data_IF_206286534404
#
_entry.id   IF_206286534404
#
_cell.length_a   1.000
_cell.length_b   1.000
_cell.length_c   1.000
_cell.angle_alpha   90.00
_cell.angle_beta   90.00
_cell.angle_gamma   90.00
#
_symmetry.space_group_name_H-M   'P 1'
#
loop_
_entity.id
_entity.type
_entity.pdbx_description
1 polymer ?
#
# COMPACT_ATOMS: atom_id res chain seq x y z
N UNK A 1 9.35 9.82 7.04
CA UNK A 1 10.53 9.21 6.86
C UNK A 1 10.70 8.09 8.31
N UNK A 2 10.69 9.01 9.42
CA UNK A 2 10.92 8.93 10.64
C UNK A 2 9.64 7.15 10.86
N UNK A 3 8.63 7.66 10.96
CA UNK A 3 7.57 6.85 11.32
C UNK A 3 7.53 5.59 10.52
N UNK A 4 7.72 5.45 9.05
CA UNK A 4 7.77 4.49 8.15
C UNK A 4 9.20 3.62 8.23
N UNK A 5 10.22 4.09 8.95
CA UNK A 5 11.48 3.49 9.83
C UNK A 5 10.54 2.55 10.67
N UNK A 6 9.84 3.53 12.04
CA UNK A 6 9.67 2.76 13.12
C UNK A 6 8.59 1.66 12.96
N UNK A 7 7.76 1.76 11.88
CA UNK A 7 6.60 0.20 11.34
C UNK A 7 7.30 -0.25 10.64
N UNK A 8 8.35 -0.30 10.35
CA UNK A 8 8.91 -1.77 9.88
C UNK A 8 9.77 -2.57 10.62
N UNK A 9 9.85 -1.80 12.28
CA UNK A 9 10.29 -2.68 13.23
C UNK A 9 9.01 -3.73 13.78
N UNK A 10 9.22 -4.77 14.01
CA UNK A 10 7.96 -6.00 14.40
C UNK A 10 8.07 -5.48 15.86
N UNK A 11 8.11 -4.85 16.53
CA UNK A 11 7.56 -4.29 17.76
C UNK A 11 6.61 -3.15 17.62
N UNK A 12 6.89 -2.05 16.81
CA UNK A 12 6.26 -1.09 17.09
C UNK A 12 5.66 -0.96 15.58
N UNK A 13 5.30 -2.26 14.50
CA UNK A 13 4.24 -2.73 13.62
C UNK A 13 3.17 -3.11 14.55
N UNK A 14 3.48 -3.74 15.28
CA UNK A 14 2.45 -4.65 16.14
C UNK A 14 1.67 -3.61 17.05
N UNK A 15 2.52 -3.13 17.21
CA UNK A 15 1.66 -1.46 18.29
C UNK A 15 0.35 -0.83 18.02
N UNK A 16 1.33 -0.23 16.38
CA UNK A 16 0.20 0.64 15.53
C UNK A 16 -0.89 -0.60 14.72
N UNK A 17 -0.61 -1.93 14.27
CA UNK A 17 -1.74 -2.73 13.95
C UNK A 17 -2.74 -2.29 15.01
N UNK A 18 -2.34 -3.10 16.18
CA UNK A 18 -2.94 -3.12 17.67
C UNK A 18 -4.07 -2.08 17.94
N UNK A 19 -3.76 -0.82 17.63
CA UNK A 19 -3.85 0.52 18.12
C UNK A 19 -5.17 0.47 17.15
N UNK A 20 -4.83 0.56 15.71
CA UNK A 20 -5.63 0.63 14.71
C UNK A 20 -7.04 -0.48 14.69
N UNK A 21 -6.79 -1.68 15.44
CA UNK A 21 -7.56 -2.54 15.12
C UNK A 21 -8.74 -2.66 16.75
N UNK A 22 -7.89 -1.84 17.62
CA UNK A 22 -8.78 -2.11 19.11
C UNK A 22 -10.25 -1.31 19.27
N UNK A 23 -10.66 -0.55 18.43
CA UNK A 23 -12.37 0.09 18.06
C UNK A 23 -12.68 1.41 18.80
N UNK A 24 -11.64 1.18 19.24
CA UNK A 24 -11.68 3.26 20.27
C UNK A 24 -11.78 4.09 19.20
N UNK A 25 -11.80 5.21 20.07
CA UNK A 25 -12.55 6.56 19.41
C UNK A 25 -11.10 7.46 18.07
N UNK A 26 -10.23 6.31 18.55
CA UNK A 26 -9.13 7.29 18.07
C UNK A 26 -8.19 6.51 17.32
N UNK A 27 -8.92 4.49 17.48
CA UNK A 27 -8.11 3.28 16.48
C UNK A 27 -8.29 4.24 14.66
N UNK A 28 -8.82 5.03 14.05
CA UNK A 28 -8.48 5.05 12.87
C UNK A 28 -7.99 6.27 12.69
N UNK A 29 -7.08 6.76 13.48
CA UNK A 29 -6.58 8.52 13.47
C UNK A 29 -4.83 8.14 12.61
N UNK A 30 -4.04 6.89 12.63
CA UNK A 30 -2.99 6.91 11.96
C UNK A 30 -3.53 6.53 10.25
N UNK A 31 -4.38 5.25 10.52
CA UNK A 31 -4.75 5.20 8.71
C UNK A 31 -5.24 6.41 8.48
N UNK A 32 -6.26 7.44 8.77
CA UNK A 32 -6.46 8.33 8.39
C UNK A 32 -5.78 9.71 8.15
N UNK A 33 -4.64 9.81 9.14
CA UNK A 33 -3.91 10.88 8.95
C UNK A 33 -2.79 10.27 7.42
N UNK A 34 -2.28 9.31 7.50
CA UNK A 34 -1.53 8.34 6.13
C UNK A 34 -2.49 8.78 4.63
N UNK A 35 -3.86 8.34 4.99
CA UNK A 35 -4.64 8.62 3.76
C UNK A 35 -5.10 9.91 3.45
N UNK A 36 -5.06 10.72 4.42
CA UNK A 36 -5.35 12.42 4.37
C UNK A 36 -4.00 12.40 3.83
N UNK A 37 -2.84 12.65 3.62
CA UNK A 37 -1.36 12.60 3.65
C UNK A 37 -1.52 12.01 1.73
N UNK A 38 -1.87 11.01 1.93
CA UNK A 38 -1.93 10.57 0.23
C UNK A 38 -2.97 11.16 -0.40
N UNK A 39 -4.28 11.40 0.16
CA UNK A 39 -5.64 12.05 -0.99
C UNK A 39 -4.89 13.20 -1.83
N UNK A 40 -4.51 14.21 -0.51
CA UNK A 40 -4.42 15.36 -0.76
C UNK A 40 -3.41 15.91 -1.92
N UNK A 41 -4.12 16.43 -2.66
CA UNK A 41 -3.35 17.20 -4.03
C UNK A 41 -2.58 18.55 -3.75
N UNK A 42 -1.60 18.51 -3.74
CA UNK A 42 -0.65 19.31 -3.49
C UNK A 42 0.43 19.24 -3.99
N UNK A 43 1.27 20.31 -5.12
CA UNK A 43 2.17 19.84 -5.44
C UNK A 43 3.44 21.03 -5.05
N UNK A 44 3.38 21.14 -3.72
CA UNK A 44 4.76 21.28 -3.05
C UNK A 44 5.44 20.37 -2.66
N UNK A 45 6.90 20.15 -3.00
CA UNK A 45 7.95 19.27 -2.99
C UNK A 45 8.11 18.48 -1.30
N UNK A 46 7.45 19.59 -0.51
CA UNK A 46 7.41 18.56 0.95
C UNK A 46 6.58 17.66 1.15
N UNK A 47 5.52 18.18 0.26
CA UNK A 47 4.40 17.01 0.41
C UNK A 47 4.13 15.85 -0.28
N UNK A 48 5.39 16.50 -1.68
CA UNK A 48 5.40 15.07 -2.36
C UNK A 48 6.03 14.19 -1.44
N UNK A 49 7.23 14.43 -0.86
CA UNK A 49 7.99 13.91 0.44
C UNK A 49 6.82 13.32 1.38
N UNK A 50 6.26 14.22 2.26
CA UNK A 50 5.29 12.84 2.85
C UNK A 50 4.52 11.82 2.33
N UNK A 51 4.02 11.99 0.74
CA UNK A 51 3.47 11.69 0.23
C UNK A 51 3.80 9.53 0.27
N UNK A 52 5.52 10.43 -0.59
CA UNK A 52 6.25 8.84 -0.56
C UNK A 52 6.69 8.49 0.95
N UNK A 53 6.59 9.15 1.96
CA UNK A 53 6.83 8.66 3.13
C UNK A 53 5.51 7.50 3.58
N UNK A 54 4.17 8.14 3.33
CA UNK A 54 2.99 7.36 3.73
C UNK A 54 3.10 6.30 3.04
N UNK A 55 3.50 6.22 1.66
CA UNK A 55 3.05 5.36 1.02
C UNK A 55 4.75 3.77 1.57
N UNK A 56 5.54 4.26 2.18
CA UNK A 56 6.53 3.78 2.78
C UNK A 56 6.25 3.02 4.04
N UNK A 57 5.37 3.57 4.60
CA UNK A 57 4.57 3.06 6.11
C UNK A 57 3.80 2.31 5.30
N UNK A 58 3.04 2.60 4.52
CA UNK A 58 2.15 1.72 4.00
C UNK A 58 2.72 0.04 3.62
N UNK A 59 3.59 -0.01 2.80
CA UNK A 59 4.34 -0.88 2.42
C UNK A 59 5.01 -1.43 3.97
N UNK A 60 5.69 -0.96 4.95
CA UNK A 60 5.73 -1.58 6.30
C UNK A 60 5.01 -2.21 6.80
N UNK A 61 3.45 -1.50 6.75
CA UNK A 61 2.40 -2.02 7.50
C UNK A 61 2.38 -3.62 7.06
N UNK A 62 2.10 -3.62 5.26
CA UNK A 62 1.55 -4.72 5.01
C UNK A 62 2.35 -5.42 4.61
N UNK A 63 3.91 -5.81 5.03
CA UNK A 63 5.08 -6.40 4.87
C UNK A 63 4.42 -7.84 5.91
N UNK A 64 4.81 -8.98 5.22
CA UNK A 64 4.20 -10.32 6.29
C UNK A 64 4.86 -10.50 7.47
N UNK A 65 6.00 -9.62 8.08
CA UNK A 65 6.71 -10.36 8.75
C UNK A 65 6.34 -10.56 10.30
N UNK A 66 6.14 -11.85 10.77
CA UNK A 66 5.38 -12.50 11.87
C UNK A 66 5.47 -11.53 13.15
N UNK A 67 5.32 -10.47 13.69
CA UNK A 67 5.55 -9.88 14.71
C UNK A 67 4.97 -10.51 16.04
N UNK A 68 3.93 -11.42 16.19
CA UNK A 68 3.62 -11.98 17.98
C UNK A 68 3.28 -13.35 17.07
N UNK A 69 3.99 -14.40 17.82
CA UNK A 69 3.24 -15.90 17.41
C UNK A 69 3.03 -16.35 18.94
N UNK A 70 1.80 -16.10 19.75
CA UNK A 70 1.16 -16.90 20.51
C UNK A 70 1.09 -18.47 20.90
N UNK A 71 1.38 -18.76 21.76
CA UNK A 71 1.77 -20.30 21.22
C UNK A 71 0.24 -21.36 20.88
N UNK A 72 -0.80 -20.72 21.13
CA UNK A 72 -2.33 -21.24 21.13
C UNK A 72 -3.38 -20.59 20.63
N UNK A 73 -2.94 -19.95 19.59
CA UNK A 73 -3.75 -19.46 18.61
C UNK A 73 -3.64 -19.52 17.36
N UNK A 74 -5.22 -19.81 16.72
CA UNK A 74 -5.18 -19.74 15.34
C UNK A 74 -4.52 -18.87 14.27
N UNK A 75 -3.74 -19.71 13.12
CA UNK A 75 -2.83 -18.39 12.57
C UNK A 75 -3.47 -17.50 11.50
N UNK A 76 -5.29 -17.52 11.64
CA UNK A 76 -5.90 -16.67 11.38
C UNK A 76 -5.06 -15.12 12.26
N UNK A 77 -5.49 -15.72 13.38
CA UNK A 77 -5.40 -14.46 14.79
C UNK A 77 -4.01 -13.91 14.81
N UNK A 78 -3.07 -15.02 14.76
CA UNK A 78 -2.01 -14.50 14.05
C UNK A 78 -1.34 -13.68 13.00
N UNK A 79 -2.41 -13.88 11.84
CA UNK A 79 -1.92 -12.52 11.15
C UNK A 79 -2.70 -11.48 11.00
N UNK A 80 -3.93 -11.66 12.04
CA UNK A 80 -4.50 -10.30 12.70
C UNK A 80 -3.92 -8.94 13.21
N UNK A 81 -3.27 -9.56 13.63
CA UNK A 81 -1.40 -8.91 14.29
C UNK A 81 -0.76 -8.56 13.97
N UNK A 82 -0.54 -8.86 12.87
CA UNK A 82 1.01 -8.61 11.49
C UNK A 82 -0.07 -7.67 10.06
N UNK A 83 -0.84 -7.70 9.65
CA UNK A 83 -1.23 -7.09 8.64
C UNK A 83 -2.14 -6.13 8.91
N UNK A 84 -2.64 -4.79 8.19
CA UNK A 84 -3.81 -3.99 8.72
C UNK A 84 -4.95 -4.66 8.38
N UNK A 85 -6.31 -4.51 9.07
CA UNK A 85 -7.72 -5.41 8.53
C UNK A 85 -8.08 -4.89 7.15
N UNK A 86 -9.47 -5.50 7.15
CA UNK A 86 -9.59 -5.08 5.86
C UNK A 86 -9.95 -3.77 5.54
N UNK A 87 -10.47 -3.46 6.16
CA UNK A 87 -11.38 -1.97 6.45
C UNK A 87 -10.28 -0.78 6.45
N UNK A 88 -9.04 -1.33 6.78
CA UNK A 88 -7.91 -0.21 6.85
C UNK A 88 -6.90 -0.34 5.59
N UNK A 89 -6.58 -1.75 5.11
CA UNK A 89 -6.45 -2.25 3.98
C UNK A 89 -6.90 -1.62 2.71
N UNK A 90 -8.26 -1.70 2.68
CA UNK A 90 -9.26 -1.30 1.50
C UNK A 90 -8.69 0.79 1.45
N UNK A 91 -9.26 1.17 2.58
CA UNK A 91 -8.85 2.38 2.99
C UNK A 91 -7.47 2.71 2.47
N UNK A 92 -6.43 2.19 2.77
CA UNK A 92 -5.19 2.53 2.01
C UNK A 92 -4.86 2.38 1.00
N UNK A 93 -5.64 1.21 0.06
CA UNK A 93 -5.58 1.21 -1.45
C UNK A 93 -6.35 2.24 -2.13
N UNK A 94 -7.65 2.44 -1.28
CA UNK A 94 -8.30 3.48 -2.20
C UNK A 94 -7.73 4.98 -2.67
N UNK A 95 -6.95 5.25 -1.04
CA UNK A 95 -6.33 6.36 -1.15
C UNK A 95 -5.06 6.74 -1.83
N UNK A 96 -4.35 5.47 -2.29
CA UNK A 96 -3.02 5.27 -2.79
C UNK A 96 -3.72 5.25 -4.54
N UNK A 97 -4.86 4.91 -4.34
CA UNK A 97 -5.10 4.79 -6.07
C UNK A 97 -5.32 6.35 -6.57
N UNK A 98 -6.02 7.02 -5.60
CA UNK A 98 -6.65 8.52 -5.68
C UNK A 98 -5.11 9.53 -5.77
N UNK A 99 -4.11 8.73 -5.04
CA UNK A 99 -2.75 9.50 -5.27
C UNK A 99 -2.17 9.31 -6.62
N UNK A 100 -2.38 7.85 -7.31
CA UNK A 100 -2.17 7.56 -8.64
C UNK A 100 -2.50 8.47 -9.48
N UNK A 101 -3.99 8.64 -9.42
CA UNK A 101 -4.70 9.67 -9.87
C UNK A 101 -4.51 10.93 -10.37
N UNK A 102 -4.11 11.48 -8.89
CA UNK A 102 -3.93 12.91 -8.93
C UNK A 102 -2.82 13.91 -9.86
N UNK A 103 -3.43 15.11 -9.68
CA UNK A 103 -2.78 15.68 -11.29
C UNK A 103 -1.05 16.15 -10.72
N UNK A 104 -0.91 15.93 -9.40
CA UNK A 104 0.13 16.59 -8.79
C UNK A 104 1.33 15.61 -8.18
N UNK A 105 0.80 14.47 -8.86
CA UNK A 105 1.59 13.18 -8.09
C UNK A 105 3.18 12.81 -8.90
N UNK A 106 3.91 12.85 -8.50
CA UNK A 106 5.28 12.61 -8.90
C UNK A 106 5.83 10.90 -9.05
N UNK A 107 6.75 11.12 -10.00
CA UNK A 107 7.56 9.69 -10.45
C UNK A 107 7.93 8.90 -9.11
N UNK A 108 8.43 9.58 -7.93
CA UNK A 108 8.90 9.22 -6.75
C UNK A 108 7.86 8.72 -5.79
N UNK A 109 6.47 9.36 -5.71
CA UNK A 109 5.73 8.52 -4.98
C UNK A 109 4.50 7.96 -5.92
N UNK A 110 4.74 7.68 -7.05
CA UNK A 110 4.18 6.91 -7.84
C UNK A 110 4.89 5.52 -7.78
N UNK A 111 6.31 5.74 -8.00
CA UNK A 111 7.34 4.62 -7.46
C UNK A 111 6.88 3.92 -6.10
N UNK A 112 7.07 4.67 -5.03
CA UNK A 112 6.46 4.61 -3.60
C UNK A 112 5.25 3.54 -3.14
N UNK A 113 4.36 4.19 -4.23
CA UNK A 113 2.95 3.49 -4.26
C UNK A 113 3.37 1.92 -4.38
N UNK A 114 3.97 2.03 -5.97
CA UNK A 114 4.02 0.38 -6.77
C UNK A 114 4.67 -0.72 -5.58
N UNK A 115 5.82 -0.37 -5.01
CA UNK A 115 6.16 -1.13 -4.27
C UNK A 115 5.68 -1.32 -3.38
N UNK A 116 4.82 -0.54 -2.71
CA UNK A 116 3.74 -0.75 -1.35
C UNK A 116 2.69 -2.39 -1.95
N UNK A 117 2.37 -1.97 -3.09
CA UNK A 117 1.68 -3.16 -4.18
C UNK A 117 2.39 -3.75 -4.14
N UNK A 118 3.70 -4.24 -4.39
CA UNK A 118 4.61 -5.27 -4.52
C UNK A 118 4.12 -5.85 -3.10
N UNK A 119 4.73 -5.39 -1.89
CA UNK A 119 4.50 -6.14 -1.25
C UNK A 119 3.50 -6.64 -0.19
N UNK A 120 1.83 -6.19 -0.52
CA UNK A 120 0.84 -6.88 -0.57
C UNK A 120 0.70 -8.22 -1.58
N UNK A 121 1.58 -8.42 -2.92
CA UNK A 121 1.46 -9.40 -3.48
C UNK A 121 2.43 -10.77 -2.78
N UNK A 122 3.10 -10.15 -2.20
CA UNK A 122 4.24 -11.96 -1.21
C UNK A 122 3.38 -12.44 -0.48
N UNK A 123 2.19 -12.53 -0.25
CA UNK A 123 1.49 -13.27 0.96
C UNK A 123 -0.06 -13.06 0.18
N UNK A 124 -0.85 -14.26 0.55
CA UNK A 124 -1.92 -14.50 0.38
C UNK A 124 -3.28 -13.85 0.42
N UNK A 125 -3.08 -13.01 1.90
CA UNK A 125 -4.11 -11.53 2.21
C UNK A 125 -4.05 -10.76 1.57
N UNK A 126 -2.73 -9.85 1.26
CA UNK A 126 -2.68 -9.12 0.70
C UNK A 126 -2.90 -9.42 -0.77
N UNK A 127 -2.62 -10.45 -1.02
CA UNK A 127 -2.53 -10.48 -2.71
C UNK A 127 -4.37 -10.56 -3.14
N UNK A 128 -5.41 -11.33 -2.34
CA UNK A 128 -6.43 -11.21 -2.10
C UNK A 128 -7.50 -9.38 -2.05
N UNK A 129 -6.87 -9.06 -1.51
CA UNK A 129 -7.38 -7.86 -1.51
C UNK A 129 -7.35 -6.83 -2.87
N UNK A 130 -5.42 -6.70 -3.09
CA UNK A 130 -5.29 -5.99 -3.98
C UNK A 130 -5.57 -6.62 -5.57
N UNK A 131 -5.74 -7.86 -5.56
CA UNK A 131 -7.01 -8.48 -7.02
C UNK A 131 -7.95 -7.32 -6.59
N UNK A 132 -8.67 -8.15 -5.84
CA UNK A 132 -10.33 -7.05 -5.37
C UNK A 132 -10.20 -5.67 -5.96
N UNK A 133 -9.54 -4.74 -5.33
CA UNK A 133 -8.68 -3.58 -5.48
C UNK A 133 -8.53 -3.15 -7.29
N UNK A 134 -7.57 -3.89 -7.69
CA UNK A 134 -7.39 -3.88 -9.38
C UNK A 134 -8.87 -3.89 -10.23
N UNK A 135 -9.58 -4.82 -9.18
CA UNK A 135 -10.72 -4.46 -10.40
C UNK A 135 -11.63 -3.71 -10.37
N UNK A 136 -11.67 -3.06 -8.76
CA UNK A 136 -12.44 -1.91 -8.06
C UNK A 136 -12.23 -0.55 -8.70
N UNK A 137 -10.88 -0.79 -9.03
CA UNK A 137 -10.18 0.37 -9.20
C UNK A 137 -9.55 1.00 -11.02
N UNK A 138 -10.11 -0.11 -11.90
CA UNK A 138 -9.44 -0.27 -12.74
C UNK A 138 -9.27 0.90 -13.59
N UNK A 139 -10.40 1.75 -13.66
CA UNK A 139 -10.13 3.06 -14.37
C UNK A 139 -8.61 3.88 -14.14
N UNK A 140 -8.90 4.12 -12.87
CA UNK A 140 -7.88 4.85 -12.15
C UNK A 140 -6.43 4.44 -12.56
N UNK A 141 -6.21 2.93 -12.59
CA UNK A 141 -4.92 2.40 -12.95
C UNK A 141 -4.84 2.98 -14.21
N UNK A 142 -5.72 2.24 -14.71
CA UNK A 142 -5.76 2.39 -16.50
C UNK A 142 -5.28 4.37 -16.33
N UNK A 143 -5.63 5.01 -16.21
CA UNK A 143 -5.27 6.53 -16.17
C UNK A 143 -3.74 6.71 -15.68
N UNK A 144 -3.39 6.14 -14.39
CA UNK A 144 -2.17 6.38 -14.43
C UNK A 144 -1.12 5.50 -15.31
N UNK A 145 -1.35 4.35 -15.84
CA UNK A 145 -0.83 3.64 -17.14
C UNK A 145 -0.60 4.92 -18.36
N UNK A 146 -2.02 5.42 -18.61
CA UNK A 146 -1.10 6.37 -19.74
C UNK A 146 -0.80 7.41 -19.24
N UNK A 147 -0.58 8.15 -18.33
CA UNK A 147 -0.07 9.47 -17.58
C UNK A 147 1.48 8.89 -17.93
N UNK A 148 2.19 7.19 -17.38
CA UNK A 148 2.89 6.81 -17.33
C UNK A 148 3.71 6.83 -19.04
N UNK A 149 2.90 6.33 -19.43
CA UNK A 149 3.83 6.23 -21.15
C UNK A 149 3.48 7.79 -21.87
N UNK A 150 2.62 9.09 -21.71
CA UNK A 150 2.78 10.07 -22.19
C UNK A 150 3.67 11.39 -21.63
N UNK A 151 5.11 10.73 -20.90
CA UNK A 151 6.36 11.11 -21.10
C UNK A 151 7.44 10.04 -21.00
N UNK A 152 8.54 11.09 -21.59
CA UNK A 152 9.79 10.59 -21.85
C UNK A 152 10.78 11.03 -20.51
N UNK A 153 11.31 9.74 -19.95
CA UNK A 153 12.43 10.04 -18.86
C UNK A 153 12.50 8.61 -18.02
N UNK A 154 13.67 8.62 -17.58
CA UNK A 154 14.19 7.34 -16.95
C UNK A 154 13.51 7.48 -15.49
N UNK A 155 12.67 7.98 -15.13
CA UNK A 155 11.82 7.82 -13.83
C UNK A 155 10.37 7.41 -13.94
N UNK A 156 10.31 7.39 -15.55
CA UNK A 156 8.93 7.29 -15.62
C UNK A 156 8.87 5.77 -16.70
N UNK A 157 9.71 5.49 -17.08
CA UNK A 157 10.22 4.06 -17.40
C UNK A 157 10.47 2.96 -16.09
N UNK A 158 11.14 3.46 -14.86
CA UNK A 158 11.16 2.68 -13.82
C UNK A 158 9.53 2.67 -13.43
N UNK A 159 8.56 3.24 -12.95
CA UNK A 159 6.87 3.48 -12.72
C UNK A 159 6.69 1.99 -13.82
N UNK A 160 6.61 2.13 -14.73
CA UNK A 160 6.35 1.65 -15.91
C UNK A 160 6.63 -0.14 -15.70
N UNK A 161 8.18 0.45 -15.43
CA UNK A 161 8.68 -1.48 -15.46
C UNK A 161 7.62 -2.06 -14.21
N UNK A 162 7.55 -1.71 -13.03
CA UNK A 162 6.91 -1.72 -11.71
C UNK A 162 5.67 -2.01 -12.13
N UNK A 163 4.96 -1.41 -13.01
CA UNK A 163 3.33 -1.59 -13.30
C UNK A 163 3.09 -2.93 -13.76
N UNK A 164 4.24 -2.73 -15.01
CA UNK A 164 3.95 -3.95 -15.80
C UNK A 164 4.21 -5.24 -15.18
N UNK A 165 5.31 -5.51 -14.22
CA UNK A 165 5.10 -6.65 -12.89
C UNK A 165 4.57 -6.60 -12.21
N UNK A 166 3.92 -5.71 -11.74
CA UNK A 166 2.47 -6.28 -10.94
C UNK A 166 1.59 -7.05 -11.90
N UNK A 167 1.32 -6.52 -13.36
CA UNK A 167 0.30 -6.78 -14.32
C UNK A 167 0.71 -8.13 -14.41
N UNK A 168 1.99 -8.48 -14.37
CA UNK A 168 2.56 -10.27 -14.70
C UNK A 168 2.21 -11.00 -13.50
N UNK A 169 2.44 -10.54 -12.27
CA UNK A 169 2.35 -11.41 -10.65
C UNK A 169 0.60 -12.02 -10.82
N UNK A 170 -0.39 -10.04 -11.27
CA UNK A 170 -1.65 -10.81 -11.10
C UNK A 170 -2.17 -11.49 -12.20
N UNK A 171 -1.55 -12.08 -13.44
CA UNK A 171 -1.83 -12.78 -14.51
C UNK A 171 -1.27 -14.24 -14.54
N UNK A 172 -0.09 -14.23 -13.58
CA UNK A 172 0.96 -15.57 -13.21
C UNK A 172 -0.17 -16.99 -12.48
N UNK A 173 -0.69 -15.97 -11.54
CA UNK A 173 -1.95 -16.68 -10.74
C UNK A 173 -2.87 -17.56 -11.32
N UNK A 174 -3.45 -16.48 -12.70
CA UNK A 174 -4.46 -17.43 -13.43
C UNK A 174 -4.08 -18.02 -14.11
N UNK A 175 -2.69 -18.88 -14.45
CA UNK A 175 -2.29 -20.02 -15.33
C UNK A 175 -2.08 -21.23 -14.22
N UNK A 176 -1.79 -20.94 -13.29
CA UNK A 176 -1.68 -22.05 -11.90
C UNK A 176 -2.61 -22.80 -11.51
N UNK A 177 -3.89 -22.58 -11.23
CA UNK A 177 -5.13 -23.07 -11.12
C UNK A 177 -6.27 -23.11 -12.07
N UNK A 178 -5.88 -23.59 -13.33
CA UNK A 178 -6.55 -23.80 -14.76
C UNK A 178 -6.43 -25.46 -14.77
#
# INVERSE_FOLDING_TARGET
GFLACLVSHAPVKCAVLHAMSAGGPRSNDVQSALCGILTLANAASDHAAAQEFAAHALAALCDAEVTLTPLNVSQELILANSLPNKDALSAFLDASADCLESTTKTCAVASAILRAYFVLTEHEYGFQQFKKFVAKRRESLGKFFKWVLEGSGEDKAECLSLYIDLIRILKGEEGEGA
#
